data_IF_594561466724
#
_entry.id   IF_594561466724
#
_cell.length_a   1.000
_cell.length_b   1.000
_cell.length_c   1.000
_cell.angle_alpha   90.00
_cell.angle_beta   90.00
_cell.angle_gamma   90.00
#
_symmetry.space_group_name_H-M   'P 1'
#
loop_
_entity.id
_entity.type
_entity.pdbx_description
1 polymer ?
#
# COMPACT_ATOMS: atom_id res chain seq x y z
N UNK A 1 18.93 10.03 5.42
CA UNK A 1 17.78 10.88 5.59
C UNK A 1 18.62 11.82 6.35
N UNK A 2 17.83 13.40 5.72
CA UNK A 2 18.41 14.38 6.86
C UNK A 2 17.68 14.53 8.15
N UNK A 3 17.81 14.17 9.12
CA UNK A 3 17.60 14.01 10.46
C UNK A 3 16.73 15.73 10.44
N UNK A 4 17.52 16.81 9.83
CA UNK A 4 16.90 18.39 9.95
C UNK A 4 15.91 18.00 9.84
N UNK A 5 14.81 17.10 8.29
CA UNK A 5 13.84 17.24 8.11
C UNK A 5 12.59 16.68 8.86
N UNK A 6 12.91 16.28 9.98
CA UNK A 6 11.87 15.11 11.05
C UNK A 6 11.73 16.48 12.06
N UNK A 7 12.17 17.46 12.51
CA UNK A 7 11.99 18.30 13.46
C UNK A 7 11.26 19.47 12.75
N UNK A 8 10.50 20.42 13.67
CA UNK A 8 10.07 21.42 13.53
C UNK A 8 11.24 22.49 13.16
N UNK A 9 10.86 23.43 13.10
CA UNK A 9 11.66 24.87 12.78
C UNK A 9 12.04 25.39 13.99
N UNK A 10 11.24 25.34 15.35
CA UNK A 10 11.37 25.43 16.88
C UNK A 10 12.35 24.85 17.31
N UNK A 11 12.02 23.22 16.61
CA UNK A 11 13.26 21.91 17.56
C UNK A 11 14.00 22.21 16.99
N UNK A 12 14.47 22.62 15.92
CA UNK A 12 15.69 22.66 14.83
C UNK A 12 16.79 23.61 15.20
N UNK A 13 16.08 24.88 16.10
CA UNK A 13 16.97 26.02 16.36
C UNK A 13 17.47 25.54 17.70
N UNK A 14 16.23 25.23 18.22
CA UNK A 14 16.61 24.76 20.15
C UNK A 14 18.17 23.64 19.63
N UNK A 15 18.08 22.23 19.24
CA UNK A 15 19.09 21.32 18.38
C UNK A 15 20.28 22.34 18.28
N UNK A 16 20.16 22.85 16.97
CA UNK A 16 21.44 23.83 16.72
C UNK A 16 21.86 24.33 17.65
N UNK A 17 21.35 25.80 18.78
CA UNK A 17 21.62 25.71 19.90
C UNK A 17 22.52 25.12 20.43
N UNK A 18 21.56 23.99 20.94
CA UNK A 18 22.49 22.90 22.11
C UNK A 18 23.93 22.32 21.34
N UNK A 19 24.24 22.43 19.69
CA UNK A 19 25.09 21.62 19.19
C UNK A 19 25.92 22.70 19.52
N UNK A 20 25.81 23.93 19.11
CA UNK A 20 26.60 24.80 18.90
C UNK A 20 27.20 25.93 20.45
N UNK A 21 26.37 25.33 21.71
CA UNK A 21 26.79 25.75 23.25
C UNK A 21 27.78 24.36 23.75
N UNK A 22 27.44 22.68 23.10
CA UNK A 22 28.51 21.98 23.35
C UNK A 22 29.37 21.88 22.93
N UNK A 23 29.96 22.33 21.34
CA UNK A 23 31.15 22.23 20.69
C UNK A 23 32.25 23.96 21.39
N UNK A 24 31.60 24.74 22.18
CA UNK A 24 32.16 25.38 23.40
C UNK A 24 32.84 25.00 24.61
N UNK A 25 32.33 23.22 25.00
CA UNK A 25 32.65 22.67 25.78
C UNK A 25 32.84 21.54 25.74
N UNK A 26 34.30 21.16 25.09
CA UNK A 26 34.95 19.67 24.67
C UNK A 26 34.66 18.56 24.92
N UNK A 27 34.18 18.65 26.34
CA UNK A 27 33.62 17.56 27.19
C UNK A 27 32.09 16.93 27.15
N UNK A 28 31.59 17.76 26.42
CA UNK A 28 30.21 17.37 26.69
C UNK A 28 29.43 15.99 25.86
N UNK A 29 29.96 15.00 26.46
CA UNK A 29 28.72 13.63 26.21
C UNK A 29 27.60 14.35 26.50
N UNK A 30 27.25 14.94 27.36
CA UNK A 30 25.96 15.40 27.62
C UNK A 30 25.05 15.81 26.60
N UNK A 31 25.42 16.40 25.90
CA UNK A 31 24.44 17.40 24.81
C UNK A 31 24.42 16.48 24.13
N UNK A 32 25.43 16.02 23.49
CA UNK A 32 25.29 14.72 22.31
C UNK A 32 24.17 13.88 22.46
N UNK A 33 24.26 12.83 23.87
CA UNK A 33 23.14 12.05 24.36
C UNK A 33 22.16 12.69 24.16
N UNK A 34 21.61 13.84 25.08
CA UNK A 34 20.64 14.72 24.75
C UNK A 34 19.96 14.78 23.37
N UNK A 35 20.73 15.22 22.28
CA UNK A 35 20.35 15.32 21.33
C UNK A 35 19.88 13.91 20.49
N UNK A 36 20.76 13.29 21.04
CA UNK A 36 20.23 11.95 20.58
C UNK A 36 19.08 11.42 20.73
N UNK A 37 18.57 11.22 22.72
CA UNK A 37 17.32 10.74 23.18
C UNK A 37 16.43 11.62 22.58
N UNK A 38 16.59 12.77 22.20
CA UNK A 38 15.54 13.63 21.76
C UNK A 38 15.35 13.47 19.98
N UNK A 39 15.92 13.04 19.32
CA UNK A 39 16.31 12.42 17.95
C UNK A 39 15.33 10.97 18.21
N UNK A 40 15.90 10.43 18.69
CA UNK A 40 15.11 8.52 19.21
C UNK A 40 13.80 8.66 19.54
N UNK A 41 13.34 9.35 20.56
CA UNK A 41 11.88 10.09 20.72
C UNK A 41 10.92 10.30 20.01
N UNK A 42 11.32 10.91 18.93
CA UNK A 42 10.98 11.65 18.46
C UNK A 42 10.52 11.05 17.20
N UNK A 43 11.60 9.81 16.59
CA UNK A 43 11.79 9.13 15.91
C UNK A 43 10.52 7.62 16.20
N UNK A 44 10.62 7.39 17.18
CA UNK A 44 9.85 6.31 18.01
C UNK A 44 8.34 7.02 17.95
N UNK A 45 7.81 8.80 18.75
CA UNK A 45 6.15 8.50 18.09
C UNK A 45 5.85 8.96 16.24
N UNK A 46 6.92 9.47 15.78
CA UNK A 46 6.63 9.40 14.32
C UNK A 46 6.23 7.86 14.12
N UNK A 47 6.80 6.93 14.17
CA UNK A 47 7.28 5.29 14.10
C UNK A 47 5.70 5.10 14.20
N UNK A 48 4.95 5.18 15.64
CA UNK A 48 4.00 4.79 16.32
C UNK A 48 2.73 5.34 15.71
N UNK A 49 2.70 7.15 15.49
CA UNK A 49 2.39 7.54 14.59
C UNK A 49 1.87 7.39 13.63
N UNK A 50 2.80 6.96 12.64
CA UNK A 50 2.83 6.21 11.28
C UNK A 50 1.74 4.38 11.37
N UNK A 51 2.33 4.06 12.27
CA UNK A 51 1.79 2.49 12.44
C UNK A 51 0.22 2.51 12.77
N UNK A 52 0.15 3.33 13.79
CA UNK A 52 -1.64 4.15 13.90
C UNK A 52 -2.46 4.47 12.70
N UNK A 53 -2.05 5.05 12.52
CA UNK A 53 -2.23 5.86 10.46
C UNK A 53 -2.57 4.52 9.79
N UNK A 54 -1.80 3.31 10.19
CA UNK A 54 -1.74 2.36 8.91
C UNK A 54 -1.32 2.81 7.78
N UNK A 55 0.08 3.76 7.66
CA UNK A 55 0.88 4.23 6.74
C UNK A 55 1.96 3.21 6.86
N UNK A 56 2.02 2.54 8.02
CA UNK A 56 3.57 1.85 7.30
C UNK A 56 3.04 0.15 6.86
N UNK A 57 1.93 -0.05 7.55
CA UNK A 57 1.18 -1.43 6.39
C UNK A 57 0.81 -1.16 4.89
N UNK A 58 0.43 -0.12 4.59
CA UNK A 58 0.47 0.45 3.18
C UNK A 58 1.71 0.17 2.63
N UNK A 59 2.62 1.21 3.10
CA UNK A 59 3.92 1.38 2.42
C UNK A 59 4.42 -0.32 2.43
N UNK A 60 4.49 -1.10 3.36
CA UNK A 60 4.91 -2.38 3.23
C UNK A 60 4.07 -3.09 2.33
N UNK A 61 2.73 -3.01 1.90
CA UNK A 61 2.02 -3.57 1.53
C UNK A 61 2.36 -3.11 -0.64
N UNK A 62 2.75 -1.86 -0.74
CA UNK A 62 2.93 -1.36 -1.76
C UNK A 62 4.22 -1.87 -1.98
N UNK A 63 5.33 -1.92 -1.03
CA UNK A 63 6.75 -2.69 -1.28
C UNK A 63 6.53 -4.02 -2.30
N UNK A 64 5.48 -4.67 -1.49
CA UNK A 64 5.10 -6.25 -2.05
C UNK A 64 4.42 -6.37 -3.38
N UNK A 65 3.58 -5.29 -3.51
CA UNK A 65 3.05 -5.04 -4.71
C UNK A 65 3.91 -4.54 -5.97
N UNK A 66 4.82 -3.97 -5.73
CA UNK A 66 6.17 -3.88 -7.03
C UNK A 66 7.17 -5.33 -6.67
N UNK A 67 7.29 -5.77 -5.89
CA UNK A 67 8.19 -7.32 -5.86
C UNK A 67 7.61 -8.61 -6.96
N UNK A 68 6.18 -8.34 -7.09
CA UNK A 68 5.47 -9.33 -7.23
C UNK A 68 5.86 -9.72 -9.22
N UNK A 69 5.78 -7.62 -9.51
CA UNK A 69 6.16 -8.58 -11.14
C UNK A 69 6.84 -9.29 -11.63
N UNK A 70 7.05 -9.87 -12.52
CA UNK A 70 8.11 -10.25 -13.51
C UNK A 70 8.42 -9.40 -14.38
N UNK A 71 7.51 -8.26 -14.44
CA UNK A 71 8.51 -7.38 -15.60
C UNK A 71 9.17 -5.89 -14.82
N UNK A 72 10.35 -5.87 -15.17
CA UNK A 72 11.36 -5.34 -14.91
C UNK A 72 10.93 -3.77 -14.49
N UNK A 73 10.02 -3.19 -15.37
CA UNK A 73 9.79 -1.91 -15.95
C UNK A 73 8.64 -1.39 -15.15
N UNK A 74 8.07 -2.38 -14.30
CA UNK A 74 6.81 -2.36 -13.16
C UNK A 74 7.57 -2.39 -11.70
N UNK A 75 8.62 -2.22 -11.56
CA UNK A 75 9.34 -2.51 -10.19
C UNK A 75 8.98 -1.43 -9.84
N UNK A 76 9.39 -0.43 -10.31
CA UNK A 76 9.32 0.98 -9.75
C UNK A 76 7.76 2.01 -10.13
N UNK A 77 7.30 2.63 -9.09
CA UNK A 77 5.69 3.26 -9.25
C UNK A 77 6.68 4.49 -9.85
N UNK A 78 5.63 5.36 -11.14
CA UNK A 78 5.74 5.73 -11.61
C UNK A 78 4.58 7.06 -12.10
N UNK A 79 4.49 8.55 -12.42
CA UNK A 79 3.89 9.22 -12.56
C UNK A 79 3.15 9.16 -13.97
N UNK A 80 1.78 9.31 -13.83
CA UNK A 80 0.45 9.34 -14.98
C UNK A 80 -0.25 10.54 -14.51
N UNK A 81 0.13 11.86 -15.48
CA UNK A 81 -0.27 12.97 -15.05
C UNK A 81 -0.25 13.55 -13.70
N UNK A 82 -1.05 13.43 -12.46
CA UNK A 82 -0.78 14.35 -11.05
C UNK A 82 -0.97 12.86 -10.30
N UNK A 83 -0.79 11.52 -11.06
CA UNK A 83 -1.03 10.27 -9.81
C UNK A 83 0.48 9.61 -9.58
N UNK A 84 0.67 9.36 -8.60
CA UNK A 84 1.76 8.64 -8.77
C UNK A 84 1.27 6.95 -8.83
N UNK A 85 1.52 5.76 -9.62
CA UNK A 85 1.42 4.55 -10.41
C UNK A 85 1.68 3.33 -9.21
N UNK A 86 1.52 2.42 -8.77
CA UNK A 86 2.14 1.44 -9.07
C UNK A 86 1.57 0.03 -9.59
N UNK A 87 2.00 -0.96 -10.23
CA UNK A 87 1.40 -1.81 -11.08
C UNK A 87 2.19 -3.11 -10.96
N UNK A 88 1.73 -4.34 -10.99
CA UNK A 88 2.44 -5.41 -11.42
C UNK A 88 1.34 -6.01 -12.45
N UNK A 89 0.45 -5.61 -12.98
CA UNK A 89 0.51 -6.15 -14.11
C UNK A 89 -1.34 -6.91 -13.88
N UNK A 90 -0.94 -7.10 -12.46
CA UNK A 90 -2.71 -7.83 -12.13
C UNK A 90 -3.59 -6.87 -11.57
N UNK A 91 -2.75 -6.08 -10.50
CA UNK A 91 -3.31 -4.87 -9.72
C UNK A 91 -2.39 -3.59 -9.79
N UNK A 92 -3.24 -2.60 -9.76
CA UNK A 92 -2.86 -1.26 -10.21
C UNK A 92 -3.28 -0.38 -8.64
N UNK A 93 -2.90 0.50 -7.97
CA UNK A 93 -2.65 1.51 -7.13
C UNK A 93 -2.63 2.94 -7.75
N UNK A 94 -3.21 3.86 -7.28
CA UNK A 94 -2.80 5.38 -7.57
C UNK A 94 -3.27 6.55 -6.65
N UNK A 95 -2.28 7.01 -6.26
CA UNK A 95 -1.92 8.24 -5.14
C UNK A 95 -2.39 9.61 -6.20
N UNK A 96 -2.87 10.13 -5.73
CA UNK A 96 -2.65 11.97 -5.91
C UNK A 96 -1.79 12.26 -5.39
N UNK A 97 -0.61 13.63 -5.93
CA UNK A 97 0.47 13.82 -6.12
C UNK A 97 0.65 14.41 -4.60
N UNK A 98 -0.31 15.15 -3.88
CA UNK A 98 -0.18 15.42 -2.48
C UNK A 98 -0.16 14.26 -1.61
N UNK A 99 -0.94 13.52 -2.05
CA UNK A 99 -0.31 12.19 -1.25
C UNK A 99 0.77 11.17 -1.37
N UNK A 100 1.64 11.75 -0.18
CA UNK A 100 2.85 11.36 -0.61
C UNK A 100 3.18 10.25 0.05
N UNK A 101 3.97 9.07 -0.80
CA UNK A 101 4.34 7.86 -0.20
C UNK A 101 5.77 8.16 -0.11
N UNK A 102 6.40 6.70 0.52
CA UNK A 102 8.13 6.69 0.48
C UNK A 102 8.86 6.36 -0.64
N UNK A 103 8.07 6.33 -1.82
CA UNK A 103 8.64 5.81 -3.07
C UNK A 103 8.90 7.01 -4.14
N UNK A 104 10.34 6.99 -4.22
CA UNK A 104 10.59 7.75 -5.63
C UNK A 104 9.98 7.07 -6.96
N UNK A 105 9.84 8.37 -7.45
CA UNK A 105 9.14 8.25 -9.48
C UNK A 105 10.59 7.51 -9.50
N UNK A 106 9.93 6.41 -10.94
CA UNK A 106 10.57 6.36 -12.21
C UNK A 106 10.49 7.40 -12.89
N UNK A 107 11.35 7.98 -13.71
CA UNK A 107 11.15 9.11 -14.54
C UNK A 107 10.76 8.59 -15.89
N UNK A 108 11.57 7.51 -16.50
CA UNK A 108 11.96 6.83 -17.58
C UNK A 108 10.54 5.66 -17.48
N UNK A 109 9.55 5.88 -16.91
CA UNK A 109 8.33 4.90 -17.07
C UNK A 109 7.01 5.84 -17.90
N UNK A 110 7.23 5.46 -19.16
CA UNK A 110 5.96 5.56 -19.99
C UNK A 110 4.83 5.28 -20.38
N UNK A 111 4.51 4.42 -19.50
CA UNK A 111 3.19 3.11 -19.51
C UNK A 111 2.03 4.43 -18.90
N UNK A 112 1.30 4.29 -20.25
CA UNK A 112 0.00 4.87 -20.35
C UNK A 112 -1.24 3.93 -19.77
N UNK A 113 -1.75 4.25 -18.67
CA UNK A 113 -2.55 3.54 -17.51
C UNK A 113 -3.75 4.97 -17.32
N UNK A 114 -4.53 6.26 -18.91
CA UNK A 114 -4.99 6.89 -17.87
C UNK A 114 -6.51 6.42 -18.64
N UNK A 115 -6.59 5.20 -19.29
CA UNK A 115 -7.91 4.77 -19.50
C UNK A 115 -8.46 4.02 -18.01
N UNK A 116 -7.71 3.47 -16.96
CA UNK A 116 -8.23 2.90 -15.94
C UNK A 116 -8.14 3.93 -14.69
N UNK A 117 -7.51 4.91 -15.19
CA UNK A 117 -7.86 6.13 -13.83
C UNK A 117 -9.00 7.04 -14.40
N UNK A 118 -9.57 7.08 -15.39
CA UNK A 118 -10.43 7.77 -16.25
C UNK A 118 -11.34 7.05 -16.83
N UNK A 119 -12.19 6.56 -15.71
CA UNK A 119 -13.26 5.76 -16.77
C UNK A 119 -14.88 5.58 -15.73
N UNK A 120 -15.57 5.52 -16.06
CA UNK A 120 -17.14 5.98 -15.99
C UNK A 120 -17.65 5.09 -14.91
N UNK A 121 -18.02 5.55 -13.82
CA UNK A 121 -18.34 4.99 -12.52
C UNK A 121 -20.17 4.68 -12.71
N UNK A 122 -20.96 5.29 -13.74
CA UNK A 122 -22.32 5.16 -13.88
C UNK A 122 -23.07 3.09 -13.89
N UNK A 123 -21.85 2.23 -14.38
CA UNK A 123 -22.22 0.91 -14.48
C UNK A 123 -21.73 -0.08 -13.20
N UNK A 124 -21.37 0.81 -12.13
CA UNK A 124 -20.80 -0.01 -10.65
C UNK A 124 -21.57 0.21 -9.93
N UNK A 125 -21.26 -0.75 -9.28
CA UNK A 125 -22.48 -1.43 -8.25
C UNK A 125 -21.01 -1.61 -6.82
N UNK A 126 -21.78 -1.43 -5.59
CA UNK A 126 -21.09 -1.54 -4.28
C UNK A 126 -20.63 -3.19 -4.59
N UNK A 127 -19.55 -3.81 -3.94
CA UNK A 127 -19.69 -4.76 -3.48
C UNK A 127 -18.62 -5.04 -2.22
N UNK A 128 -19.39 -5.62 -1.07
CA UNK A 128 -18.81 -6.41 0.04
C UNK A 128 -17.41 -6.71 0.03
N UNK A 129 -16.41 -6.09 0.62
CA UNK A 129 -15.07 -6.49 0.81
C UNK A 129 -15.11 -7.95 2.21
N UNK A 130 -14.44 -8.50 1.92
CA UNK A 130 -13.96 -9.77 2.94
C UNK A 130 -13.48 -8.39 4.13
N UNK A 131 -13.86 -9.18 5.50
CA UNK A 131 -12.72 -8.87 6.70
C UNK A 131 -11.39 -9.61 6.26
N UNK A 132 -10.14 -8.74 6.63
CA UNK A 132 -8.96 -8.60 5.95
C UNK A 132 -8.49 -9.40 7.14
N UNK A 133 -9.22 -9.71 8.58
CA UNK A 133 -8.39 -10.71 9.42
C UNK A 133 -8.88 -12.29 9.02
N UNK A 134 -9.75 -12.44 8.57
CA UNK A 134 -10.40 -13.36 8.06
C UNK A 134 -10.11 -14.25 6.91
N UNK A 135 -9.65 -13.02 5.76
CA UNK A 135 -8.59 -13.24 4.66
C UNK A 135 -7.73 -13.84 4.52
N UNK A 136 -7.02 -12.96 5.40
CA UNK A 136 -5.87 -13.53 5.69
C UNK A 136 -5.31 -15.20 5.93
N UNK A 137 -6.23 -15.33 7.23
CA UNK A 137 -6.31 -16.52 7.94
C UNK A 137 -6.84 -17.82 6.70
N UNK A 138 -7.77 -17.50 6.42
CA UNK A 138 -8.04 -18.37 5.03
C UNK A 138 -7.12 -18.55 3.95
N UNK A 139 -6.00 -17.51 3.29
CA UNK A 139 -5.25 -17.81 2.48
C UNK A 139 -4.40 -18.68 3.55
N UNK A 140 -3.76 -18.42 4.94
CA UNK A 140 -3.02 -19.03 5.34
C UNK A 140 -3.78 -21.01 5.15
N UNK A 141 -4.37 -20.93 5.77
CA UNK A 141 -5.05 -22.19 6.15
C UNK A 141 -5.32 -23.19 4.57
N UNK A 142 -5.02 -22.50 3.30
CA UNK A 142 -4.86 -22.79 2.00
C UNK A 142 -3.87 -23.22 1.58
N UNK A 143 -3.10 -22.48 1.54
CA UNK A 143 -1.48 -23.02 1.45
C UNK A 143 -0.93 -23.74 2.38
N UNK A 144 -0.61 -23.61 3.42
CA UNK A 144 -0.97 -25.43 4.50
C UNK A 144 -1.35 -26.30 4.21
N UNK A 145 -2.56 -26.72 3.74
CA UNK A 145 -3.29 -27.65 4.10
C UNK A 145 -3.44 -28.27 2.67
N UNK A 146 -3.65 -27.61 1.21
CA UNK A 146 -3.65 -28.00 -0.39
C UNK A 146 -1.61 -27.34 -1.10
N UNK A 147 -1.09 -26.76 -0.13
CA UNK A 147 0.12 -26.54 -0.81
C UNK A 147 0.00 -25.77 -2.11
N UNK A 148 -1.11 -25.13 -1.83
CA UNK A 148 -1.64 -23.96 -3.28
C UNK A 148 -0.81 -23.22 -3.18
N UNK A 149 -0.16 -22.88 -4.54
CA UNK A 149 0.85 -22.03 -5.03
C UNK A 149 -0.03 -20.30 -5.24
N UNK A 150 -1.49 -20.45 -5.13
CA UNK A 150 -2.67 -19.21 -5.53
C UNK A 150 -3.61 -19.65 -5.20
N UNK A 151 -4.44 -19.09 -4.29
CA UNK A 151 -5.34 -19.18 -3.39
C UNK A 151 -6.31 -18.08 -4.22
N UNK A 152 -8.13 -18.60 -4.72
CA UNK A 152 -8.89 -17.56 -5.00
C UNK A 152 -9.66 -17.47 -4.01
N UNK A 153 -10.47 -16.00 -3.87
CA UNK A 153 -11.53 -15.30 -3.53
C UNK A 153 -12.46 -15.59 -4.55
N UNK A 154 -13.73 -15.77 -4.25
CA UNK A 154 -15.10 -15.18 -4.73
C UNK A 154 -16.22 -14.90 -3.98
N UNK A 155 -16.35 -13.57 -4.45
CA UNK A 155 -17.51 -12.69 -4.28
C UNK A 155 -18.67 -13.07 -4.67
N UNK A 156 -18.94 -13.85 -5.78
CA UNK A 156 -19.97 -14.09 -6.41
C UNK A 156 -19.95 -15.23 -7.87
N UNK A 157 -20.74 -15.97 -7.80
CA UNK A 157 -20.78 -17.51 -8.90
C UNK A 157 -19.75 -17.13 -9.76
N UNK A 158 -19.41 -15.62 -10.12
CA UNK A 158 -18.93 -15.01 -11.21
C UNK A 158 -17.67 -14.43 -11.16
N UNK A 159 -17.18 -13.74 -10.17
CA UNK A 159 -16.47 -12.76 -9.68
C UNK A 159 -15.03 -13.18 -8.79
N UNK A 160 -13.97 -14.14 -9.60
CA UNK A 160 -12.91 -14.85 -8.62
C UNK A 160 -11.92 -13.82 -8.72
N UNK A 161 -10.69 -13.48 -7.84
CA UNK A 161 -9.94 -12.72 -7.69
C UNK A 161 -8.98 -13.81 -6.99
N UNK A 162 -7.40 -13.41 -7.68
CA UNK A 162 -6.49 -13.74 -6.46
C UNK A 162 -6.39 -13.24 -4.67
N UNK A 163 -6.26 -14.09 -4.19
CA UNK A 163 -7.21 -14.04 -2.79
C UNK A 163 -5.57 -12.81 -1.84
N UNK A 164 -4.30 -13.12 -2.40
CA UNK A 164 -3.31 -12.81 -1.74
C UNK A 164 -3.21 -11.39 -2.23
N UNK A 165 -3.68 -11.30 -3.50
CA UNK A 165 -3.78 -9.91 -4.24
C UNK A 165 -4.74 -9.02 -3.72
N UNK A 166 -6.08 -9.66 -3.72
CA UNK A 166 -7.43 -9.00 -2.89
C UNK A 166 -6.46 -8.41 -1.39
N UNK A 167 -6.02 -9.24 -0.65
CA UNK A 167 -5.41 -8.68 0.31
C UNK A 167 -4.20 -7.91 0.69
N UNK A 168 -3.36 -7.99 -0.37
CA UNK A 168 -2.25 -6.92 -0.58
C UNK A 168 -3.24 -5.55 -1.15
N UNK A 169 -3.80 -5.48 -1.71
CA UNK A 169 -4.85 -4.49 -2.15
C UNK A 169 -5.67 -3.87 -0.90
N UNK A 170 -6.41 -4.47 -0.56
CA UNK A 170 -7.13 -3.83 0.84
C UNK A 170 -6.18 -3.39 2.14
N UNK A 171 -4.22 -3.53 1.75
CA UNK A 171 -4.02 -3.25 2.67
C UNK A 171 -2.91 -1.96 2.18
N UNK A 172 -2.66 -2.31 0.92
CA UNK A 172 -2.30 -0.75 0.49
C UNK A 172 -3.56 0.35 0.16
N UNK A 173 -4.99 -0.04 0.44
CA UNK A 173 -6.19 0.69 0.25
C UNK A 173 -6.61 0.98 1.48
N UNK A 174 -6.18 0.98 2.72
CA UNK A 174 -7.25 0.46 4.13
C UNK A 174 -8.45 1.36 4.29
N UNK A 175 -10.13 1.04 4.27
CA UNK A 175 -11.47 1.32 3.72
C UNK A 175 -11.55 2.00 3.18
N UNK A 176 -10.97 1.46 1.67
CA UNK A 176 -11.43 1.54 0.48
C UNK A 176 -12.80 0.77 0.36
N UNK A 177 -13.52 1.15 -0.70
CA UNK A 177 -15.18 0.41 -0.73
C UNK A 177 -14.76 0.15 -2.57
N UNK A 178 -15.29 -0.95 -2.59
CA UNK A 178 -15.12 -1.76 -3.80
C UNK A 178 -16.25 -1.63 -4.53
N UNK A 179 -16.11 -1.46 -5.99
CA UNK A 179 -16.95 -1.28 -6.97
C UNK A 179 -16.72 -2.27 -8.26
N UNK A 180 -18.14 -2.92 -8.81
CA UNK A 180 -17.91 -3.64 -9.53
C UNK A 180 -18.96 -3.33 -10.66
N UNK A 181 -19.10 -3.42 -11.75
CA UNK A 181 -19.62 -3.39 -13.08
C UNK A 181 -20.66 -4.61 -13.71
N UNK A 182 -20.68 -5.80 -13.39
CA UNK A 182 -21.21 -7.21 -13.26
C UNK A 182 -20.58 -7.77 -14.43
N UNK A 183 -19.40 -7.31 -15.31
CA UNK A 183 -19.40 -7.75 -16.30
C UNK A 183 -18.15 -8.51 -16.03
N UNK A 184 -18.30 -10.38 -16.20
CA UNK A 184 -17.22 -10.99 -15.59
C UNK A 184 -15.54 -11.05 -16.51
N UNK A 185 -15.50 -10.00 -17.27
CA UNK A 185 -14.06 -9.71 -17.84
C UNK A 185 -14.09 -7.87 -17.30
N UNK A 186 -14.73 -7.73 -16.18
CA UNK A 186 -14.61 -5.96 -15.78
C UNK A 186 -13.78 -6.55 -14.34
N UNK A 187 -12.82 -5.93 -13.90
CA UNK A 187 -11.75 -5.24 -12.98
C UNK A 187 -12.61 -4.92 -12.00
N UNK A 188 -11.92 -5.45 -10.22
CA UNK A 188 -12.65 -4.54 -9.32
C UNK A 188 -12.17 -3.06 -9.49
N UNK A 189 -13.01 -2.11 -9.04
CA UNK A 189 -12.36 -1.15 -8.75
C UNK A 189 -12.37 -0.19 -7.24
N UNK A 190 -11.77 -0.06 -6.86
CA UNK A 190 -11.50 0.34 -5.17
C UNK A 190 -10.81 1.57 -5.12
N UNK A 191 -12.00 2.57 -3.81
CA UNK A 191 -11.70 3.45 -3.49
C UNK A 191 -11.69 3.99 -2.57
N UNK A 192 -10.71 5.29 -1.47
CA UNK A 192 -10.80 5.95 -0.59
C UNK A 192 -10.41 7.20 -0.58
N UNK A 193 -10.04 8.42 0.26
CA UNK A 193 -10.08 9.25 0.51
C UNK A 193 -8.63 9.80 -0.18
N UNK A 194 -7.55 9.04 0.00
CA UNK A 194 -6.40 9.28 -0.63
C UNK A 194 -6.17 8.10 -2.23
N UNK A 195 -6.41 7.26 -2.22
CA UNK A 195 -6.28 6.80 -3.64
C UNK A 195 -7.29 5.82 -4.24
N UNK A 196 -7.10 5.67 -5.41
CA UNK A 196 -8.13 4.45 -6.22
C UNK A 196 -7.35 3.66 -6.72
N UNK A 197 -7.97 2.52 -7.29
CA UNK A 197 -7.28 1.50 -7.91
C UNK A 197 -7.90 0.09 -8.50
N UNK A 198 -7.56 -0.42 -9.49
CA UNK A 198 -8.45 -1.83 -9.80
C UNK A 198 -7.23 -2.92 -9.72
N UNK A 199 -8.15 -4.46 -9.28
CA UNK A 199 -7.89 -5.87 -9.42
C UNK A 199 -8.23 -6.19 -10.45
N UNK A 200 -7.44 -7.06 -11.49
CA UNK A 200 -7.80 -8.00 -12.29
C UNK A 200 -8.61 -9.23 -11.66
N UNK A 201 -9.78 -9.76 -12.50
CA UNK A 201 -10.47 -10.99 -12.24
C UNK A 201 -9.83 -11.71 -12.67
N UNK A 202 -9.38 -13.49 -12.18
CA UNK A 202 -8.59 -14.64 -12.83
C UNK A 202 -9.94 -15.43 -14.36
N UNK A 203 -9.46 -15.22 -14.85
CA UNK A 203 -10.61 -15.90 -16.04
C UNK A 203 -10.21 -17.00 -16.11
N UNK A 204 -9.35 -17.74 -15.96
CA UNK A 204 -9.06 -19.21 -15.96
C UNK A 204 -8.77 -20.45 -15.03
N UNK A 205 -9.69 -21.32 -14.82
CA UNK A 205 -10.00 -21.48 -13.32
C UNK A 205 -10.45 -23.24 -13.06
N UNK A 206 -9.22 -23.78 -12.04
CA UNK A 206 -9.62 -24.99 -12.34
C UNK A 206 -11.11 -25.28 -10.71
N UNK A 207 -11.82 -25.82 -11.26
CA UNK A 207 -13.49 -25.56 -10.44
C UNK A 207 -13.12 -26.19 -9.21
N UNK A 208 -12.11 -27.07 -8.86
CA UNK A 208 -12.13 -27.56 -7.76
C UNK A 208 -11.28 -26.72 -7.02
N UNK A 209 -11.15 -25.62 -6.87
CA UNK A 209 -10.23 -24.72 -5.60
C UNK A 209 -10.78 -23.47 -5.41
N UNK A 210 -12.00 -23.38 -5.76
CA UNK A 210 -12.77 -22.05 -5.11
C UNK A 210 -13.04 -22.11 -3.65
N UNK A 211 -12.24 -20.98 -3.35
CA UNK A 211 -12.88 -20.70 -1.88
C UNK A 211 -14.53 -20.29 -1.99
N UNK A 212 -15.44 -20.64 -0.88
CA UNK A 212 -16.63 -20.10 -0.82
C UNK A 212 -16.81 -18.84 -0.15
N UNK A 213 -17.15 -18.14 -0.72
CA UNK A 213 -17.30 -17.02 0.88
C UNK A 213 -17.98 -17.64 1.83
N UNK A 214 -18.48 -18.34 2.37
CA UNK A 214 -18.87 -19.32 3.74
C UNK A 214 -17.88 -20.12 3.99
N UNK A 215 -16.65 -20.01 3.16
CA UNK A 215 -15.49 -21.36 3.90
C UNK A 215 -14.28 -19.88 4.48
N UNK A 216 -15.13 -18.60 4.78
CA UNK A 216 -14.50 -17.63 5.55
C UNK A 216 -14.86 -17.61 7.16
N UNK A 217 -15.52 -18.11 7.26
CA UNK A 217 -15.92 -17.91 8.35
C UNK A 217 -15.78 -19.81 9.84
#
# INVERSE_FOLDING_TARGET
>A
MNIKSALSKEEAEVVDKLVKEGDKYSDCVLVSTLANAIIETKKAILDEASKASGKSKRDSALKALLKVSDREDLKEPWLCDDRQVFCNGYYMVWFNKDKHTVFADNPNQTIDVKKFINHDMNAYHEIELPDEKKLESYIKRQVAEHKAKSVTYCFNSNLLVDAKFLLNMMKCMPNAVAYHNDDRKGYIYFKNDEAEGILLPVHHFDETKYANPTDLD
#
